data_IF_873489863971
#
_entry.id   IF_873489863971
#
_cell.length_a   1.000
_cell.length_b   1.000
_cell.length_c   1.000
_cell.angle_alpha   90.00
_cell.angle_beta   90.00
_cell.angle_gamma   90.00
#
_symmetry.space_group_name_H-M   'P 1'
#
loop_
_entity.id
_entity.type
_entity.pdbx_description
1 polymer ?
#
# COMPACT_ATOMS: atom_id res chain seq x y z
N UNK A 1 -14.36 8.65 -3.36
CA UNK A 1 -13.41 8.86 -3.46
C UNK A 1 -12.94 7.47 -2.39
N UNK A 2 -12.15 6.49 -3.14
CA UNK A 2 -11.57 5.48 -2.27
C UNK A 2 -10.33 5.87 -2.17
N UNK A 3 -10.61 5.01 -0.48
CA UNK A 3 -9.45 5.02 0.39
C UNK A 3 -8.77 3.60 0.70
N UNK A 4 -7.27 3.61 0.59
CA UNK A 4 -6.81 2.40 0.88
C UNK A 4 -5.57 2.59 2.34
N UNK A 5 -6.22 1.81 3.06
CA UNK A 5 -5.30 1.78 4.30
C UNK A 5 -4.14 0.73 3.98
N UNK A 6 -3.24 1.84 4.80
CA UNK A 6 -1.96 1.14 4.49
C UNK A 6 -1.10 1.39 5.53
N UNK A 7 -0.01 0.74 6.24
CA UNK A 7 0.79 0.67 7.28
C UNK A 7 2.40 1.00 7.15
N UNK A 8 2.93 1.59 7.75
CA UNK A 8 4.51 1.77 7.60
C UNK A 8 5.24 0.68 7.53
N UNK A 9 5.96 -0.02 6.98
CA UNK A 9 6.70 -0.93 6.61
C UNK A 9 8.11 -0.79 7.59
N UNK A 10 8.13 -1.76 8.28
CA UNK A 10 9.71 -1.81 9.36
C UNK A 10 10.98 -2.40 8.48
N UNK A 11 12.10 -1.97 8.55
CA UNK A 11 13.18 -2.42 7.45
C UNK A 11 13.50 -3.51 7.77
N UNK A 12 13.17 -4.65 8.62
CA UNK A 12 13.48 -6.08 9.48
C UNK A 12 12.36 -6.74 8.53
N UNK A 13 11.21 -6.12 7.77
CA UNK A 13 10.62 -7.19 7.08
C UNK A 13 10.64 -7.83 5.76
N UNK A 14 10.73 -8.88 6.10
CA UNK A 14 11.48 -9.55 4.88
C UNK A 14 10.12 -9.89 3.39
N UNK A 15 10.13 -9.28 2.32
CA UNK A 15 9.38 -9.27 1.57
C UNK A 15 8.59 -10.83 1.40
N UNK A 16 9.64 -12.03 1.05
CA UNK A 16 8.68 -13.27 0.78
C UNK A 16 7.78 -13.71 2.02
N UNK A 17 7.57 -13.15 3.35
CA UNK A 17 7.10 -13.45 4.78
C UNK A 17 5.83 -12.68 4.19
N UNK A 18 6.08 -11.41 3.62
CA UNK A 18 4.90 -10.63 4.15
C UNK A 18 3.76 -11.13 2.81
N UNK A 19 4.51 -11.55 1.42
CA UNK A 19 3.44 -11.95 1.08
C UNK A 19 2.51 -13.24 1.00
N UNK A 20 3.13 -14.11 1.70
CA UNK A 20 2.82 -15.10 2.38
C UNK A 20 2.02 -14.84 3.26
N UNK A 21 1.94 -13.93 4.13
CA UNK A 21 0.86 -13.53 5.22
C UNK A 21 -0.37 -12.16 4.19
N UNK A 22 -0.41 -12.78 2.66
CA UNK A 22 -1.42 -11.81 1.99
C UNK A 22 -1.04 -10.12 2.07
N UNK A 23 0.08 -9.64 2.35
CA UNK A 23 0.69 -8.04 2.26
C UNK A 23 1.62 -8.34 1.29
N UNK A 24 1.13 -6.91 0.87
CA UNK A 24 1.42 -6.56 -0.65
C UNK A 24 2.91 -5.93 -0.09
N UNK A 25 3.79 -5.68 -0.40
CA UNK A 25 4.95 -4.78 0.46
C UNK A 25 5.03 -3.42 -1.19
N UNK A 26 4.74 -2.35 -0.70
CA UNK A 26 4.85 -1.09 -1.45
C UNK A 26 5.38 -0.02 -1.31
N UNK A 27 6.18 0.78 -2.03
CA UNK A 27 6.82 2.21 -2.16
C UNK A 27 6.10 3.29 -1.89
N UNK A 28 5.64 4.67 -1.20
CA UNK A 28 4.86 5.34 -1.46
C UNK A 28 6.41 6.65 -1.96
N UNK A 29 6.04 7.35 -2.66
CA UNK A 29 7.12 8.37 -3.26
C UNK A 29 6.24 9.73 -3.98
N UNK A 30 6.83 11.04 -3.82
CA UNK A 30 6.48 11.89 -4.57
C UNK A 30 7.00 12.89 -4.86
N UNK A 31 7.16 14.40 -5.52
CA UNK A 31 7.35 15.81 -5.05
C UNK A 31 7.92 16.21 -3.92
N UNK A 32 6.31 15.96 -3.26
CA UNK A 32 6.58 16.39 -1.82
C UNK A 32 6.66 15.07 -0.87
N UNK A 33 6.61 13.98 -1.34
CA UNK A 33 7.12 13.32 0.01
C UNK A 33 8.65 11.96 0.12
N UNK A 34 8.95 11.61 1.29
CA UNK A 34 10.19 10.84 0.78
C UNK A 34 9.84 9.75 0.62
N UNK A 35 10.61 8.77 0.03
CA UNK A 35 10.42 7.17 -0.77
C UNK A 35 9.61 6.32 0.95
N UNK A 36 8.80 6.16 1.33
CA UNK A 36 8.27 5.77 2.27
C UNK A 36 8.24 4.40 1.78
N UNK A 37 8.45 3.12 2.53
CA UNK A 37 8.18 1.15 2.53
C UNK A 37 6.84 1.90 3.02
N UNK A 38 5.76 0.79 2.58
CA UNK A 38 4.36 0.61 2.85
C UNK A 38 4.11 -0.73 2.84
N UNK A 39 3.28 -0.95 3.79
CA UNK A 39 2.67 -2.52 4.15
C UNK A 39 1.08 -2.14 3.93
N UNK A 40 0.69 -3.20 2.86
CA UNK A 40 -1.01 -2.85 2.11
C UNK A 40 -1.41 -4.16 2.04
N UNK A 41 -2.88 -4.89 2.71
CA UNK A 41 -3.66 -5.63 2.54
C UNK A 41 -3.33 -6.45 1.63
N UNK A 42 -3.24 -7.40 0.63
CA UNK A 42 -3.60 -7.77 -0.50
C UNK A 42 -5.05 -7.89 -0.55
N UNK A 43 -5.89 -8.27 -0.17
CA UNK A 43 -7.48 -7.81 0.29
C UNK A 43 -8.39 -6.80 -0.16
N UNK A 44 -7.55 -6.01 0.25
CA UNK A 44 -8.07 -4.43 0.44
C UNK A 44 -7.38 -3.83 -0.70
N UNK A 45 -6.07 -4.24 -1.29
CA UNK A 45 -5.59 -3.49 -2.50
C UNK A 45 -6.69 -4.12 -3.72
N UNK A 46 -7.18 -5.21 -3.71
CA UNK A 46 -7.70 -6.11 -5.27
C UNK A 46 -8.84 -5.15 -4.88
N UNK A 47 -9.84 -5.19 -3.62
CA UNK A 47 -10.90 -4.69 -3.74
C UNK A 47 -10.98 -3.36 -4.50
N UNK A 48 -9.90 -2.06 -4.35
CA UNK A 48 -9.59 -1.04 -4.54
C UNK A 48 -9.43 -1.31 -6.22
N UNK A 49 -8.58 -1.72 -6.55
CA UNK A 49 -7.78 -1.87 -7.74
C UNK A 49 -9.45 -2.36 -9.19
N UNK A 50 -10.00 -3.56 -8.45
CA UNK A 50 -11.11 -3.75 -9.36
C UNK A 50 -12.38 -2.60 -9.13
N UNK A 51 -12.45 -1.55 -8.59
CA UNK A 51 -13.33 -0.96 -8.27
C UNK A 51 -13.12 0.64 -8.70
N UNK A 52 -11.59 1.13 -8.76
CA UNK A 52 -10.87 2.51 -9.31
C UNK A 52 -10.48 1.70 -10.92
N UNK A 53 -9.98 0.63 -10.89
CA UNK A 53 -9.44 0.18 -12.31
C UNK A 53 -7.62 0.79 -12.33
N UNK A 54 -7.34 0.66 -13.69
CA UNK A 54 -5.41 0.67 -13.55
C UNK A 54 -5.07 2.15 -13.20
N UNK A 55 -5.81 3.02 -13.61
CA UNK A 55 -5.39 4.23 -13.49
C UNK A 55 -6.04 5.56 -13.02
N UNK A 56 -5.96 5.31 -11.61
CA UNK A 56 -6.99 6.48 -10.85
C UNK A 56 -6.45 6.81 -9.58
N UNK A 57 -6.87 8.08 -9.14
CA UNK A 57 -6.27 8.48 -7.75
C UNK A 57 -7.08 7.90 -6.89
N UNK A 58 -6.31 7.64 -5.43
CA UNK A 58 -6.74 7.10 -4.72
C UNK A 58 -6.28 7.32 -3.32
N UNK A 59 -6.97 7.78 -2.53
CA UNK A 59 -6.59 8.17 -1.15
C UNK A 59 -5.92 7.21 0.19
N UNK A 60 -4.76 7.41 0.67
CA UNK A 60 -4.15 7.04 1.51
C UNK A 60 -4.01 7.06 2.67
N UNK A 61 -4.78 6.51 3.42
CA UNK A 61 -5.26 6.27 5.21
C UNK A 61 -4.11 5.72 6.02
N UNK A 62 -3.94 5.87 6.96
CA UNK A 62 -2.72 5.73 7.86
C UNK A 62 -1.33 5.65 8.03
N UNK A 63 -0.91 6.41 7.03
CA UNK A 63 0.48 7.22 6.96
C UNK A 63 0.17 9.13 7.82
N UNK A 64 0.60 8.47 9.29
CA UNK A 64 0.41 9.99 10.29
C UNK A 64 1.56 10.83 9.96
#
# INVERSE_FOLDING_TARGET
MLTLAVEKRPESAKAPALRRAGIVPGVVYGAHYAAMPISVQASAFEKVLREAGEAAIVSLSGLG
#
